data_IF_618201698077
#
_entry.id   IF_618201698077
#
_cell.length_a   1.000
_cell.length_b   1.000
_cell.length_c   1.000
_cell.angle_alpha   90.00
_cell.angle_beta   90.00
_cell.angle_gamma   90.00
#
_symmetry.space_group_name_H-M   'P 1'
#
loop_
_entity.id
_entity.type
_entity.pdbx_description
1 polymer ?
#
# COMPACT_ATOMS: atom_id res chain seq x y z
N UNK A 1 13.82 10.16 -91.84
CA UNK A 1 14.67 9.82 -89.91
C UNK A 1 13.69 9.63 -89.33
N UNK A 2 13.68 8.43 -88.42
CA UNK A 2 12.43 8.45 -87.17
C UNK A 2 13.04 8.62 -86.16
N UNK A 3 12.18 9.79 -85.34
CA UNK A 3 12.62 10.46 -83.74
C UNK A 3 11.70 9.08 -83.31
N UNK A 4 12.27 8.42 -82.21
CA UNK A 4 11.57 7.98 -81.29
C UNK A 4 11.70 8.24 -79.48
N UNK A 5 11.15 7.88 -79.16
CA UNK A 5 11.49 8.47 -77.32
C UNK A 5 10.88 7.09 -76.51
N UNK A 6 11.33 6.86 -75.59
CA UNK A 6 11.66 5.30 -74.90
C UNK A 6 11.44 6.42 -73.61
N UNK A 7 10.18 6.08 -72.81
CA UNK A 7 9.93 6.46 -71.53
C UNK A 7 9.84 5.96 -70.81
N UNK A 8 10.63 6.00 -69.21
CA UNK A 8 11.45 4.66 -68.31
C UNK A 8 10.36 5.07 -67.19
N UNK A 9 9.80 4.30 -66.65
CA UNK A 9 9.20 4.65 -65.27
C UNK A 9 10.08 3.83 -64.03
N UNK A 10 10.54 4.21 -63.09
CA UNK A 10 11.24 3.53 -61.85
C UNK A 10 10.87 4.00 -60.80
N UNK A 11 10.07 2.65 -60.01
CA UNK A 11 9.61 2.72 -58.61
C UNK A 11 11.36 2.04 -57.46
N UNK A 12 12.21 3.16 -57.25
CA UNK A 12 13.01 3.06 -56.37
C UNK A 12 11.72 2.75 -54.67
N UNK A 13 11.83 1.42 -54.08
CA UNK A 13 11.63 1.57 -52.59
C UNK A 13 12.82 1.46 -51.74
N UNK A 14 13.01 2.27 -51.39
CA UNK A 14 13.83 2.22 -50.15
C UNK A 14 13.26 1.58 -48.76
N UNK A 15 13.74 0.48 -49.10
CA UNK A 15 13.39 -0.63 -47.71
C UNK A 15 14.26 0.06 -46.80
N UNK A 16 13.93 1.28 -46.18
CA UNK A 16 14.20 1.70 -44.53
C UNK A 16 13.88 1.03 -43.44
N UNK A 17 14.74 0.37 -42.74
CA UNK A 17 14.90 -0.60 -41.61
C UNK A 17 14.38 -0.39 -40.67
N UNK A 18 12.94 0.20 -40.84
CA UNK A 18 12.10 0.79 -39.60
C UNK A 18 12.23 -0.34 -38.29
N UNK A 19 12.96 -0.28 -37.15
CA UNK A 19 13.22 -1.15 -36.43
C UNK A 19 11.90 -0.66 -35.79
N UNK A 20 10.85 -1.53 -36.00
CA UNK A 20 9.39 -1.48 -34.90
C UNK A 20 9.36 -2.33 -33.72
N UNK A 21 10.74 -2.56 -33.64
CA UNK A 21 10.83 -3.16 -32.23
C UNK A 21 9.83 -2.64 -30.85
N UNK A 22 9.07 -3.82 -30.37
CA UNK A 22 8.41 -3.23 -29.16
C UNK A 22 9.07 -3.76 -28.17
N UNK A 23 9.74 -2.27 -27.28
CA UNK A 23 10.51 -2.49 -26.16
C UNK A 23 9.09 -2.52 -24.64
N UNK A 24 9.25 -3.70 -24.69
CA UNK A 24 8.32 -4.20 -23.39
C UNK A 24 9.05 -3.15 -22.37
N UNK A 25 8.64 -2.17 -21.85
CA UNK A 25 8.89 -1.98 -20.44
C UNK A 25 8.06 -2.43 -19.54
N UNK A 26 8.28 -2.23 -18.47
CA UNK A 26 7.81 -2.93 -17.54
C UNK A 26 6.53 -1.98 -16.60
N UNK A 27 5.32 -2.49 -16.07
CA UNK A 27 4.47 -1.23 -15.68
C UNK A 27 5.13 -0.06 -15.09
N UNK A 28 5.45 1.04 -15.77
CA UNK A 28 5.92 2.41 -15.08
C UNK A 28 4.81 2.98 -14.45
N UNK A 29 3.47 2.44 -13.85
CA UNK A 29 2.54 3.23 -12.79
C UNK A 29 1.75 2.52 -13.15
N UNK A 30 0.53 2.61 -11.59
CA UNK A 30 -0.37 1.85 -11.23
C UNK A 30 -1.37 2.58 -11.99
N UNK A 31 -1.81 1.85 -12.76
CA UNK A 31 -2.88 2.43 -14.01
C UNK A 31 -4.83 2.41 -13.60
N UNK A 32 -4.62 1.74 -12.42
CA UNK A 32 -5.83 2.27 -11.49
C UNK A 32 -5.51 3.68 -10.59
N UNK A 33 -4.50 3.47 -9.97
CA UNK A 33 -4.31 4.89 -9.24
C UNK A 33 -4.47 6.03 -9.90
N UNK A 34 -3.38 6.21 -11.01
CA UNK A 34 -3.50 7.11 -12.29
C UNK A 34 -4.60 7.60 -12.76
N UNK A 35 -5.43 6.74 -13.07
CA UNK A 35 -7.00 6.73 -13.52
C UNK A 35 -7.46 7.47 -12.37
N UNK A 36 -7.46 6.88 -11.12
CA UNK A 36 -8.67 7.54 -10.17
C UNK A 36 -8.16 9.00 -9.94
N UNK A 37 -7.01 9.52 -9.39
CA UNK A 37 -6.23 10.80 -9.71
C UNK A 37 -6.28 11.39 -10.55
N UNK A 38 -6.93 11.54 -11.75
CA UNK A 38 -7.14 12.03 -12.88
C UNK A 38 -8.25 12.11 -12.73
N UNK A 39 -9.17 11.39 -12.51
CA UNK A 39 -10.69 11.23 -12.82
C UNK A 39 -11.18 12.18 -11.35
N UNK A 40 -11.06 11.86 -10.55
CA UNK A 40 -11.47 12.01 -8.74
C UNK A 40 -10.30 13.21 -8.12
N UNK A 41 -9.44 13.09 -8.69
CA UNK A 41 -8.38 13.60 -7.56
C UNK A 41 -7.99 13.10 -6.49
N UNK A 42 -6.97 12.93 -5.56
CA UNK A 42 -6.62 12.40 -4.37
C UNK A 42 -7.68 12.99 -3.44
N UNK A 43 -8.11 11.95 -2.35
CA UNK A 43 -8.93 12.50 -1.70
C UNK A 43 -7.99 13.80 -0.32
N UNK A 44 -9.10 14.37 -0.34
CA UNK A 44 -8.32 15.65 1.16
C UNK A 44 -7.61 14.91 2.26
N UNK A 45 -6.92 15.04 2.65
CA UNK A 45 -6.15 14.41 4.37
C UNK A 45 -6.90 15.60 5.18
N UNK A 46 -8.07 14.27 5.86
CA UNK A 46 -8.67 15.64 7.14
C UNK A 46 -7.37 15.75 8.01
N UNK A 47 -8.23 16.80 8.94
CA UNK A 47 -7.49 16.91 9.97
C UNK A 47 -7.85 15.78 10.78
N UNK A 48 -6.82 15.86 12.01
CA UNK A 48 -6.69 14.46 12.90
C UNK A 48 -8.05 14.89 13.35
N UNK A 49 -8.80 13.80 13.46
CA UNK A 49 -10.56 12.81 14.52
C UNK A 49 -9.84 11.97 15.04
N UNK A 50 -10.58 12.15 16.55
CA UNK A 50 -10.17 11.32 17.40
C UNK A 50 -11.13 10.29 16.91
N UNK A 51 -10.81 8.57 16.86
CA UNK A 51 -11.64 7.91 16.89
C UNK A 51 -11.74 7.19 17.89
N UNK A 52 -13.35 6.65 18.14
CA UNK A 52 -14.02 5.50 19.03
C UNK A 52 -13.39 4.31 19.15
N UNK A 53 -13.46 3.37 20.08
CA UNK A 53 -13.34 2.14 19.90
C UNK A 53 -15.05 1.56 19.59
N UNK A 54 -15.53 0.60 18.94
CA UNK A 54 -14.12 -0.27 18.33
C UNK A 54 -13.78 0.44 17.48
N UNK A 55 -12.40 0.19 16.51
CA UNK A 55 -11.61 0.69 15.21
C UNK A 55 -11.98 -0.83 14.46
N UNK A 56 -12.45 -0.69 13.22
CA UNK A 56 -12.21 -1.79 12.11
C UNK A 56 -12.27 -1.04 10.60
N UNK A 57 -11.84 -1.79 9.55
CA UNK A 57 -11.37 -1.54 8.66
C UNK A 57 -11.04 -3.08 8.06
N UNK A 58 -12.04 -3.42 6.51
CA UNK A 58 -11.56 -4.43 5.85
C UNK A 58 -11.00 -3.90 4.48
N UNK A 59 -11.15 -2.61 4.60
CA UNK A 59 -10.60 -2.05 2.92
C UNK A 59 -11.75 -2.63 1.58
N UNK A 60 -13.35 -2.59 2.11
CA UNK A 60 -14.16 -3.18 1.20
C UNK A 60 -14.62 -2.16 0.26
N UNK A 61 -14.34 -0.85 0.90
CA UNK A 61 -14.80 0.31 -0.54
C UNK A 61 -14.27 0.67 -1.61
N UNK A 62 -14.93 1.39 -2.72
CA UNK A 62 -15.03 1.14 -3.94
C UNK A 62 -14.11 2.36 -4.21
N UNK A 63 -12.60 2.96 -3.18
CA UNK A 63 -11.86 4.01 -3.52
C UNK A 63 -10.01 3.15 -3.42
N UNK A 64 -9.38 3.57 -4.57
CA UNK A 64 -7.93 2.90 -4.47
C UNK A 64 -6.94 3.77 -3.17
N UNK A 65 -7.83 4.72 -2.26
CA UNK A 65 -7.11 5.44 -0.85
C UNK A 65 -8.06 4.86 0.02
N UNK A 66 -7.01 4.77 1.27
CA UNK A 66 -7.63 4.87 2.26
C UNK A 66 -8.69 5.33 2.81
N UNK A 67 -9.52 4.99 3.78
CA UNK A 67 -10.76 6.04 4.20
C UNK A 67 -9.84 7.49 5.23
N UNK A 68 -10.86 8.36 4.56
CA UNK A 68 -9.59 9.69 5.59
C UNK A 68 -10.61 9.98 6.82
N UNK A 69 -11.60 9.17 6.70
CA UNK A 69 -12.08 9.22 8.53
C UNK A 69 -11.40 8.27 9.25
N UNK A 70 -10.84 7.25 8.69
CA UNK A 70 -10.15 6.44 9.63
C UNK A 70 -8.30 6.65 9.67
N UNK A 71 -8.20 7.21 8.44
CA UNK A 71 -6.56 7.06 8.60
C UNK A 71 -6.33 8.76 7.71
N UNK A 72 -4.73 8.61 8.24
CA UNK A 72 -4.02 10.29 8.22
C UNK A 72 -3.61 10.68 6.75
N UNK A 73 -3.17 9.14 6.34
CA UNK A 73 -2.62 9.61 4.94
C UNK A 73 -2.88 8.62 3.87
N UNK A 74 -2.34 8.51 2.31
CA UNK A 74 -2.51 7.86 1.56
C UNK A 74 -1.81 6.92 0.86
N UNK A 75 -0.63 6.23 1.65
CA UNK A 75 0.34 5.87 1.06
C UNK A 75 0.40 4.11 1.06
N UNK A 76 -0.93 4.04 1.01
CA UNK A 76 -0.96 2.63 0.08
C UNK A 76 -2.18 2.15 -0.47
N UNK A 77 -2.10 1.26 -1.66
CA UNK A 77 -2.97 0.79 -2.62
C UNK A 77 -4.33 0.05 -2.24
N UNK A 78 -5.50 0.53 -2.00
CA UNK A 78 -6.86 0.03 -1.61
C UNK A 78 -6.93 -0.82 -2.67
N UNK A 79 -7.25 -1.88 -2.62
CA UNK A 79 -7.65 -2.99 -3.97
C UNK A 79 -8.13 -4.53 -3.30
N UNK A 80 -8.62 -5.40 -4.47
CA UNK A 80 -9.21 -6.34 -4.60
C UNK A 80 -8.36 -7.71 -5.29
N UNK A 81 -7.53 -6.80 -6.53
CA UNK A 81 -6.86 -7.48 -6.82
C UNK A 81 -5.55 -8.38 -6.98
N UNK A 82 -5.44 -8.19 -6.19
CA UNK A 82 -3.54 -8.18 -5.30
C UNK A 82 -4.06 -9.15 -4.69
N UNK A 83 -4.48 -10.03 -3.43
CA UNK A 83 -4.64 -10.94 -2.66
C UNK A 83 -5.42 -11.99 -2.94
N UNK A 84 -4.29 -12.91 -2.46
CA UNK A 84 -4.49 -14.46 -2.62
C UNK A 84 -5.67 -14.80 -1.36
N UNK A 85 -6.76 -15.55 -1.98
CA UNK A 85 -7.56 -15.82 -1.04
C UNK A 85 -8.04 -15.05 0.05
N UNK A 86 -8.51 -13.62 -0.37
CA UNK A 86 -8.76 -13.05 0.65
C UNK A 86 -9.29 -13.67 2.08
N UNK A 87 -9.23 -13.13 3.46
CA UNK A 87 -10.11 -12.98 4.03
C UNK A 87 -11.80 -11.98 3.81
N UNK A 88 -11.68 -11.65 3.40
CA UNK A 88 -12.41 -10.39 3.03
C UNK A 88 -12.47 -10.00 1.66
N UNK A 89 -12.61 -8.57 1.35
CA UNK A 89 -12.95 -8.04 -0.19
C UNK A 89 -11.55 -7.50 -0.50
N UNK A 90 -11.20 -6.47 0.57
CA UNK A 90 -10.22 -5.65 0.42
C UNK A 90 -8.91 -5.53 0.88
N UNK A 91 -7.82 -4.89 0.49
CA UNK A 91 -6.43 -5.14 1.35
C UNK A 91 -5.78 -4.13 1.00
N UNK A 92 -5.48 -2.79 2.07
CA UNK A 92 -4.17 -2.52 1.82
C UNK A 92 -2.58 -2.96 1.75
N UNK A 93 -2.41 -2.91 0.34
CA UNK A 93 -1.32 -3.21 -0.70
C UNK A 93 -0.43 -1.94 -0.18
N UNK A 94 0.82 -2.79 0.41
CA UNK A 94 2.53 -2.21 0.17
C UNK A 94 3.16 -2.46 -0.78
N UNK A 95 3.05 -2.13 -1.87
CA UNK A 95 3.84 -2.28 -3.14
C UNK A 95 4.74 -1.29 -3.56
N UNK A 96 5.45 -0.75 -2.74
CA UNK A 96 6.11 0.32 -3.22
C UNK A 96 5.80 1.50 -4.41
N UNK A 97 4.61 1.87 -4.26
CA UNK A 97 3.86 2.70 -5.66
C UNK A 97 3.47 3.22 -4.74
N UNK A 98 3.94 4.83 -5.00
CA UNK A 98 3.21 6.38 -4.32
C UNK A 98 1.47 6.79 -4.69
N UNK A 99 1.34 7.68 -3.96
CA UNK A 99 -0.60 8.25 -3.95
C UNK A 99 -0.89 8.60 -5.68
N UNK A 100 0.61 8.61 -6.26
CA UNK A 100 0.38 9.00 -7.97
C UNK A 100 0.37 8.03 -8.95
N UNK A 101 0.38 6.40 -8.31
CA UNK A 101 0.68 5.50 -9.01
C UNK A 101 2.24 5.30 -9.52
N UNK A 102 2.98 5.67 -9.03
CA UNK A 102 4.83 5.74 -9.42
C UNK A 102 5.35 4.95 -8.22
N UNK A 103 5.97 4.10 -9.11
CA UNK A 103 7.26 3.44 -8.10
C UNK A 103 8.51 4.72 -7.22
N UNK A 104 8.43 4.68 -6.25
CA UNK A 104 9.71 5.29 -5.11
C UNK A 104 10.56 5.50 -6.18
N UNK A 105 10.95 6.75 -6.41
CA UNK A 105 12.95 7.46 -6.67
C UNK A 105 13.48 6.32 -6.18
N UNK A 106 13.70 6.15 -4.78
CA UNK A 106 14.48 5.02 -3.83
C UNK A 106 14.37 3.66 -4.19
N UNK A 107 13.43 3.12 -4.93
CA UNK A 107 12.88 1.50 -5.38
C UNK A 107 14.09 1.12 -6.51
N UNK A 108 14.99 0.62 -5.57
CA UNK A 108 16.19 0.31 -6.22
C UNK A 108 17.28 -0.17 -5.08
N UNK A 109 18.58 0.27 -5.11
CA UNK A 109 19.71 -0.68 -4.11
C UNK A 109 19.68 0.19 -2.80
N UNK A 110 18.70 1.42 -2.21
CA UNK A 110 18.96 1.61 -1.25
C UNK A 110 17.57 0.98 -0.19
N UNK A 111 17.88 1.01 0.90
CA UNK A 111 16.72 0.93 1.84
C UNK A 111 16.10 2.33 2.52
N UNK A 112 14.91 2.26 2.04
CA UNK A 112 14.21 3.31 2.74
C UNK A 112 12.95 2.97 3.01
N UNK A 113 11.83 3.71 3.94
CA UNK A 113 10.28 3.66 4.27
C UNK A 113 9.72 3.87 2.75
N UNK A 114 9.29 2.62 2.45
CA UNK A 114 8.09 2.94 1.37
C UNK A 114 6.99 3.05 1.88
N UNK A 115 6.06 2.64 1.27
CA UNK A 115 4.48 2.31 1.86
C UNK A 115 4.54 2.44 3.42
N UNK A 116 3.40 3.29 4.17
CA UNK A 116 2.87 3.45 5.27
C UNK A 116 1.26 3.50 5.27
N UNK A 117 1.02 3.08 6.56
CA UNK A 117 -0.49 3.52 6.67
C UNK A 117 -0.63 4.26 8.39
N UNK A 118 -0.67 5.43 8.37
CA UNK A 118 -0.97 6.14 9.73
C UNK A 118 -2.55 6.21 9.78
N UNK A 119 -3.35 5.37 11.13
CA UNK A 119 -3.96 5.97 11.46
C UNK A 119 -4.53 7.17 12.46
N UNK A 120 -5.99 7.75 12.12
CA UNK A 120 -6.01 8.69 13.38
C UNK A 120 -5.97 8.32 14.67
N UNK A 121 -5.88 9.40 15.56
CA UNK A 121 -5.53 8.88 17.00
C UNK A 121 -6.87 8.26 17.44
N UNK A 122 -6.59 6.74 17.92
CA UNK A 122 -8.09 5.93 18.81
C UNK A 122 -7.69 6.77 20.28
N UNK A 123 -9.10 6.49 20.89
CA UNK A 123 -8.76 7.50 22.08
C UNK A 123 -9.43 5.94 22.98
N UNK A 124 -8.00 5.91 23.99
CA UNK A 124 -7.81 4.88 25.12
C UNK A 124 -8.47 5.37 26.37
N UNK A 125 -8.20 6.69 26.72
CA UNK A 125 -9.04 7.65 27.78
C UNK A 125 -10.05 7.63 28.03
N UNK A 126 -11.30 7.80 27.01
CA UNK A 126 -12.34 8.21 27.26
C UNK A 126 -13.46 7.13 26.48
N UNK A 127 -13.20 5.84 26.65
CA UNK A 127 -14.28 5.02 25.51
C UNK A 127 -15.83 4.99 25.84
N UNK A 128 -15.92 5.12 27.11
CA UNK A 128 -17.68 5.17 27.09
C UNK A 128 -18.64 6.91 27.42
N UNK A 129 -19.63 7.12 26.72
CA UNK A 129 -20.34 7.96 26.92
C UNK A 129 -21.75 7.40 27.79
N UNK A 130 -22.67 8.18 28.46
CA UNK A 130 -21.90 9.60 28.79
C UNK A 130 -21.07 9.81 29.91
N UNK A 131 -20.74 8.57 30.60
CA UNK A 131 -19.83 8.66 31.80
C UNK A 131 -17.99 7.89 31.27
N UNK A 132 -17.47 9.14 30.83
CA UNK A 132 -15.85 8.32 29.86
C UNK A 132 -15.09 7.86 31.68
N UNK A 133 -14.25 6.65 30.86
CA UNK A 133 -13.62 5.69 31.59
C UNK A 133 -12.18 5.67 30.36
N UNK A 134 -11.52 5.71 31.08
CA UNK A 134 -10.00 5.67 30.62
C UNK A 134 -10.01 4.07 30.62
N UNK A 135 -9.31 3.52 29.74
CA UNK A 135 -8.83 2.07 29.87
C UNK A 135 -7.56 1.48 30.35
N UNK A 136 -7.15 0.28 30.56
CA UNK A 136 -6.09 0.40 31.38
C UNK A 136 -5.62 -1.16 30.73
N UNK A 137 -4.41 -1.39 30.86
CA UNK A 137 -3.93 -3.01 30.44
C UNK A 137 -4.81 -4.01 31.10
N UNK A 138 -5.45 -3.68 31.68
CA UNK A 138 -5.71 -4.97 32.76
C UNK A 138 -7.63 -5.13 32.01
N UNK A 139 -8.00 -4.09 30.84
CA UNK A 139 -9.01 -3.75 30.07
C UNK A 139 -9.11 -4.98 28.91
N UNK A 140 -7.96 -5.16 28.61
CA UNK A 140 -7.46 -6.43 27.67
C UNK A 140 -7.81 -5.64 26.52
N UNK A 141 -7.71 -4.57 25.89
CA UNK A 141 -7.39 -4.04 24.37
C UNK A 141 -6.41 -4.74 23.60
N UNK A 142 -6.69 -5.23 22.39
CA UNK A 142 -5.94 -5.79 21.52
C UNK A 142 -6.16 -5.21 20.09
N UNK A 143 -4.87 -4.74 19.39
CA UNK A 143 -4.94 -4.49 17.95
C UNK A 143 -4.84 -5.75 17.66
N UNK A 144 -5.82 -6.25 16.58
CA UNK A 144 -5.51 -7.48 15.00
C UNK A 144 -5.55 -7.09 14.21
N UNK A 145 -5.03 -7.46 13.02
CA UNK A 145 -4.71 -7.39 11.79
C UNK A 145 -4.58 -8.69 11.13
N UNK A 146 -4.79 -8.86 9.59
CA UNK A 146 -4.28 -10.20 9.18
C UNK A 146 -3.32 -9.61 7.83
N UNK A 147 -2.36 -10.57 7.71
CA UNK A 147 -1.25 -10.27 6.88
C UNK A 147 -0.99 -11.26 5.99
N UNK A 148 -0.53 -10.92 4.37
CA UNK A 148 -0.26 -11.64 3.53
C UNK A 148 0.44 -11.01 2.16
N UNK A 149 2.17 -11.56 2.51
CA UNK A 149 3.35 -11.09 1.80
C UNK A 149 3.11 -11.64 0.30
N UNK A 150 3.51 -11.05 -0.95
CA UNK A 150 3.05 -11.31 -2.32
C UNK A 150 2.19 -10.52 -3.07
N UNK A 151 1.37 -11.70 -2.30
CA UNK A 151 0.01 -11.84 -2.95
C UNK A 151 0.20 -12.22 -4.72
N UNK A 152 -0.51 -11.57 -5.88
CA UNK A 152 -0.45 -11.70 -6.85
C UNK A 152 0.63 -10.42 -7.90
N UNK A 153 1.60 -10.03 -6.92
CA UNK A 153 2.32 -9.19 -7.13
C UNK A 153 4.14 -9.58 -7.18
N UNK A 154 4.60 -8.55 -6.52
CA UNK A 154 6.44 -9.43 -6.67
C UNK A 154 6.64 -9.76 -4.88
N UNK A 155 7.46 -10.51 -4.47
CA UNK A 155 7.58 -11.55 -3.54
C UNK A 155 8.31 -9.93 -2.51
N UNK A 156 8.25 -9.63 -0.99
CA UNK A 156 8.81 -8.81 -0.51
C UNK A 156 10.74 -9.57 -0.66
N UNK A 157 11.50 -8.60 -0.70
CA UNK A 157 13.13 -9.21 -0.37
C UNK A 157 13.13 -9.61 1.19
N UNK A 158 14.23 -10.60 1.88
CA UNK A 158 14.35 -11.32 2.99
C UNK A 158 14.80 -9.81 3.51
N UNK A 159 15.07 -8.80 2.88
CA UNK A 159 15.62 -7.81 3.71
C UNK A 159 14.89 -6.52 3.78
N UNK A 160 13.62 -6.82 3.40
CA UNK A 160 12.89 -6.32 3.55
C UNK A 160 11.89 -6.50 5.03
N UNK A 161 10.78 -5.42 5.56
CA UNK A 161 10.14 -5.97 6.67
C UNK A 161 8.59 -5.24 6.95
N UNK A 162 7.66 -5.58 6.96
CA UNK A 162 6.52 -5.36 7.83
C UNK A 162 7.00 -4.89 9.21
N UNK A 163 6.06 -3.66 9.46
CA UNK A 163 6.15 -2.93 11.14
C UNK A 163 4.95 -2.51 11.10
N UNK A 164 4.92 -2.80 12.86
CA UNK A 164 3.65 -2.51 13.14
C UNK A 164 4.66 -1.42 14.40
N UNK A 165 4.39 0.00 14.78
CA UNK A 165 4.65 0.93 15.44
C UNK A 165 3.33 1.74 16.37
N UNK A 166 3.23 1.81 17.29
CA UNK A 166 2.51 2.50 18.44
C UNK A 166 3.19 3.94 18.69
N UNK A 167 2.47 5.18 18.42
CA UNK A 167 2.69 6.11 18.56
C UNK A 167 2.88 6.66 20.23
N UNK A 168 3.56 6.92 21.29
CA UNK A 168 3.50 7.15 22.45
C UNK A 168 3.59 8.71 22.60
N UNK A 169 2.71 9.28 22.64
CA UNK A 169 3.00 10.86 22.98
C UNK A 169 3.10 11.18 24.91
N UNK A 170 4.57 11.34 24.52
CA UNK A 170 5.14 11.65 25.88
C UNK A 170 5.36 13.02 26.35
N UNK A 171 5.01 13.26 27.31
CA UNK A 171 4.94 15.20 27.42
C UNK A 171 6.34 15.43 27.67
N UNK A 172 7.33 14.60 27.36
CA UNK A 172 8.63 15.12 27.02
C UNK A 172 9.42 14.53 25.88
N UNK A 173 9.56 15.82 24.66
CA UNK A 173 9.46 15.79 23.52
C UNK A 173 10.53 14.51 23.25
N UNK A 174 11.48 14.64 23.56
CA UNK A 174 12.60 13.71 23.63
C UNK A 174 12.13 12.10 23.77
N UNK A 175 11.04 11.72 24.41
CA UNK A 175 10.51 10.57 24.27
C UNK A 175 9.22 10.27 23.62
N UNK A 176 8.76 11.37 22.99
CA UNK A 176 7.56 11.05 22.22
C UNK A 176 8.25 10.45 20.36
N UNK A 177 7.67 9.55 20.27
CA UNK A 177 7.78 8.71 18.95
C UNK A 177 7.29 7.47 18.90
N UNK A 178 7.27 6.84 17.68
CA UNK A 178 7.15 5.16 17.06
C UNK A 178 7.90 4.33 17.55
N UNK A 179 6.84 3.79 18.43
CA UNK A 179 7.51 2.41 19.22
C UNK A 179 7.36 1.65 18.11
N UNK A 180 8.09 0.43 17.87
CA UNK A 180 7.84 -0.87 16.97
C UNK A 180 7.69 -1.71 17.97
N UNK A 181 6.39 -2.32 17.94
CA UNK A 181 5.57 -3.37 18.72
C UNK A 181 5.71 -4.65 17.91
N UNK A 182 5.73 -4.90 16.92
CA UNK A 182 6.00 -5.91 16.12
C UNK A 182 6.60 -6.15 14.71
N UNK A 183 7.06 -6.60 14.58
CA UNK A 183 7.48 -7.04 12.54
C UNK A 183 7.58 -8.34 12.15
N UNK A 184 7.52 -8.41 10.47
CA UNK A 184 7.97 -9.97 9.80
C UNK A 184 8.68 -9.87 9.09
N UNK A 185 9.85 -10.24 8.63
CA UNK A 185 10.59 -10.15 7.40
C UNK A 185 10.02 -10.24 5.73
N UNK A 186 10.75 -9.91 4.68
CA UNK A 186 9.72 -10.32 3.67
C UNK A 186 9.97 -11.88 3.24
N UNK A 187 9.04 -12.46 2.97
CA UNK A 187 9.34 -13.63 2.30
C UNK A 187 8.22 -13.71 1.20
N UNK A 188 8.54 -14.87 0.71
CA UNK A 188 7.32 -15.44 -1.00
C UNK A 188 5.89 -16.42 -0.46
N UNK A 189 4.80 -16.13 -0.78
CA UNK A 189 3.47 -16.88 -0.55
C UNK A 189 3.71 -18.29 -0.52
N UNK A 190 4.65 -18.59 -1.14
CA UNK A 190 5.17 -20.27 -0.97
C UNK A 190 5.45 -20.64 0.25
N UNK A 191 6.82 -19.62 0.84
CA UNK A 191 7.23 -19.91 2.06
C UNK A 191 6.45 -19.48 3.36
N UNK A 192 6.00 -18.58 2.82
CA UNK A 192 4.41 -18.11 4.19
C UNK A 192 3.49 -19.19 4.24
N UNK A 193 3.05 -20.21 3.03
CA UNK A 193 1.73 -20.90 3.11
C UNK A 193 2.78 -22.11 3.82
N UNK A 194 4.13 -22.43 3.66
CA UNK A 194 4.76 -23.83 4.04
C UNK A 194 5.29 -23.47 5.67
N UNK A 195 5.42 -22.31 6.45
CA UNK A 195 5.64 -21.98 7.57
C UNK A 195 4.57 -21.93 8.35
N UNK A 196 2.99 -21.39 7.39
CA UNK A 196 2.04 -21.11 8.59
C UNK A 196 0.69 -21.87 8.53
N UNK A 197 0.77 -22.64 7.04
CA UNK A 197 -0.43 -23.51 6.88
C UNK A 197 -1.70 -22.30 6.43
N UNK A 198 -1.13 -21.57 6.12
CA UNK A 198 -2.32 -20.75 5.75
C UNK A 198 -1.99 -19.46 4.63
N UNK A 199 -2.49 -18.39 4.23
CA UNK A 199 -2.53 -17.85 3.02
C UNK A 199 -2.71 -16.08 3.48
N UNK A 200 -3.06 -15.78 5.17
CA UNK A 200 -3.32 -15.39 5.35
C UNK A 200 -3.15 -15.74 7.05
N UNK A 201 -2.06 -14.77 7.67
CA UNK A 201 -2.12 -14.83 9.28
C UNK A 201 -2.37 -13.78 9.98
N UNK A 202 -3.37 -13.89 11.07
CA UNK A 202 -3.95 -13.16 12.12
C UNK A 202 -2.63 -12.76 13.11
N UNK A 203 -2.85 -11.82 12.99
CA UNK A 203 -1.56 -10.68 14.44
C UNK A 203 -2.39 -10.29 15.45
N UNK A 204 -2.18 -10.44 16.58
CA UNK A 204 -2.75 -9.90 17.89
C UNK A 204 -1.93 -9.11 18.94
N UNK A 205 -1.33 -8.17 19.58
CA UNK A 205 -0.79 -7.54 19.75
C UNK A 205 -1.60 -6.93 20.99
N UNK A 206 -1.60 -7.22 22.31
CA UNK A 206 -2.09 -6.55 23.13
C UNK A 206 -1.58 -5.13 23.15
N UNK A 207 -2.72 -4.02 24.01
CA UNK A 207 -2.30 -2.62 23.90
C UNK A 207 -2.08 -2.93 25.71
N UNK A 208 -0.42 -2.70 25.93
CA UNK A 208 0.14 -2.46 27.66
C UNK A 208 0.10 -1.44 28.24
N UNK A 209 0.49 -0.48 27.30
CA UNK A 209 0.50 1.59 26.80
C UNK A 209 -0.98 2.05 26.65
N UNK A 210 -1.26 2.21 27.71
CA UNK A 210 -2.47 2.86 27.73
C UNK A 210 -2.73 4.55 28.74
N UNK A 211 -1.59 4.79 28.39
CA UNK A 211 -0.99 6.29 28.90
C UNK A 211 -0.36 6.90 28.16
#
# INVERSE_FOLDING_TARGET
MIRQISIFFSSIILAGTLQAQEVITGLQFNETIRQEVKQKGKPALKQSVHLMLPFFDDFSGDGVFPSPNQWADNHVFINSDYPVFPITTGVATFDAIDENGRLYPQAGDNRFRADYLTSHPIRLDSVFSPEPKALTAADSVILSFYFQPEGLGFPPAETDSLVLEFFHDHPVDSLKGWVKVWSTPGMTLNAFFALHNTYFKRVAIPITDTA
#
